data_IF_885732657713
#
_entry.id   IF_885732657713
#
_cell.length_a   1.000
_cell.length_b   1.000
_cell.length_c   1.000
_cell.angle_alpha   90.00
_cell.angle_beta   90.00
_cell.angle_gamma   90.00
#
_symmetry.space_group_name_H-M   'P 1'
#
loop_
_entity.id
_entity.type
_entity.pdbx_description
1 polymer ?
#
# COMPACT_ATOMS: atom_id res chain seq x y z
N UNK A 1 -1.64 13.12 3.33
CA UNK A 1 0.15 13.25 2.75
C UNK A 1 0.72 12.17 3.81
N UNK A 2 1.15 13.33 5.27
CA UNK A 2 1.46 13.06 6.41
C UNK A 2 1.67 11.29 6.52
N UNK A 3 0.26 10.70 6.27
CA UNK A 3 0.02 8.97 6.93
C UNK A 3 1.00 8.32 5.90
N UNK A 4 1.02 8.67 4.82
CA UNK A 4 1.53 7.85 3.37
C UNK A 4 3.32 8.11 3.10
N UNK A 5 3.62 9.42 4.11
CA UNK A 5 4.91 9.61 4.25
C UNK A 5 5.53 8.21 5.69
N UNK A 6 4.41 8.33 6.62
CA UNK A 6 5.39 8.14 7.93
C UNK A 6 5.58 6.09 7.68
N UNK A 7 4.12 5.78 6.51
CA UNK A 7 3.93 4.03 6.11
C UNK A 7 5.43 3.88 5.18
N UNK A 8 5.44 4.49 4.33
CA UNK A 8 7.29 4.17 4.10
C UNK A 8 8.15 4.58 4.60
N UNK A 9 8.31 5.75 5.59
CA UNK A 9 9.99 5.54 6.41
C UNK A 9 9.70 4.55 7.37
N UNK A 10 8.51 3.33 7.88
CA UNK A 10 8.16 2.16 8.62
C UNK A 10 8.43 0.92 7.59
N UNK A 11 8.32 1.15 6.51
CA UNK A 11 8.58 0.03 5.66
C UNK A 11 9.86 0.10 5.08
N UNK A 12 10.71 0.75 5.04
CA UNK A 12 12.13 1.25 5.10
C UNK A 12 13.16 0.94 6.07
N UNK A 13 12.58 1.37 7.27
CA UNK A 13 13.73 0.66 8.78
C UNK A 13 13.32 -0.75 8.71
N UNK A 14 12.24 -1.48 8.18
CA UNK A 14 11.93 -2.97 8.48
C UNK A 14 12.46 -3.55 7.29
N UNK A 15 12.91 -2.93 6.18
CA UNK A 15 13.81 -3.41 5.27
C UNK A 15 15.44 -3.35 5.81
N UNK A 16 15.59 -2.35 6.29
CA UNK A 16 17.18 -2.12 6.24
C UNK A 16 17.30 -2.88 7.46
N UNK A 17 16.56 -2.70 8.40
CA UNK A 17 16.61 -3.93 9.91
C UNK A 17 16.38 -5.20 9.41
N UNK A 18 15.24 -5.81 8.47
CA UNK A 18 15.86 -7.26 7.86
C UNK A 18 16.74 -7.39 6.97
N UNK A 19 17.73 -6.83 6.03
CA UNK A 19 18.87 -6.87 5.13
C UNK A 19 20.07 -6.94 6.11
N UNK A 20 20.28 -6.12 7.43
CA UNK A 20 21.20 -5.65 8.38
C UNK A 20 21.07 -6.73 9.62
N UNK A 21 20.23 -6.41 10.04
CA UNK A 21 19.88 -7.50 11.30
C UNK A 21 19.74 -8.99 11.60
N UNK A 22 19.35 -9.46 10.64
CA UNK A 22 19.63 -11.33 10.15
C UNK A 22 20.74 -10.98 10.34
N UNK A 23 22.01 -10.99 9.63
CA UNK A 23 23.17 -11.28 9.28
C UNK A 23 23.60 -11.39 10.75
N UNK A 24 23.45 -10.45 11.32
CA UNK A 24 23.87 -9.81 12.81
C UNK A 24 23.58 -10.57 13.88
N UNK A 25 22.31 -11.20 13.64
CA UNK A 25 21.93 -12.44 14.41
C UNK A 25 21.91 -13.37 14.32
N UNK A 26 22.52 -13.77 13.29
CA UNK A 26 22.96 -15.19 12.81
C UNK A 26 24.47 -15.33 13.30
N UNK A 27 25.49 -14.34 13.05
CA UNK A 27 26.69 -13.97 13.29
C UNK A 27 26.31 -14.46 15.08
N UNK A 28 26.03 -13.56 15.65
CA UNK A 28 25.71 -13.44 17.70
C UNK A 28 25.34 -14.82 17.54
N UNK A 29 24.45 -15.49 17.25
CA UNK A 29 24.34 -17.13 17.74
C UNK A 29 24.87 -18.01 17.42
N UNK A 30 25.96 -17.94 15.76
CA UNK A 30 26.56 -18.47 15.82
C UNK A 30 28.49 -18.55 16.26
N UNK A 31 28.56 -17.93 16.39
CA UNK A 31 29.67 -17.06 17.53
C UNK A 31 29.84 -17.79 18.58
N UNK A 32 28.86 -17.98 19.41
CA UNK A 32 29.13 -18.89 20.63
C UNK A 32 29.19 -20.13 20.39
N UNK A 33 28.33 -20.67 19.59
CA UNK A 33 28.11 -22.35 18.40
C UNK A 33 29.90 -22.47 18.48
N UNK A 34 30.85 -21.42 17.60
CA UNK A 34 31.98 -21.86 17.04
C UNK A 34 33.09 -21.29 18.15
N UNK A 35 32.88 -20.41 18.98
CA UNK A 35 33.45 -20.42 20.11
C UNK A 35 33.56 -22.07 21.04
N UNK A 36 32.57 -22.66 21.29
CA UNK A 36 32.34 -23.80 22.04
C UNK A 36 32.76 -25.13 21.37
N UNK A 37 33.06 -24.87 19.58
CA UNK A 37 33.48 -26.15 18.75
C UNK A 37 34.84 -26.05 19.04
N UNK A 38 35.27 -24.59 19.03
CA UNK A 38 36.80 -23.99 18.78
C UNK A 38 37.38 -24.88 20.85
N UNK A 39 36.29 -24.49 21.39
CA UNK A 39 36.83 -24.59 23.11
C UNK A 39 37.03 -26.63 22.65
N UNK A 40 36.20 -27.33 22.62
CA UNK A 40 36.20 -28.98 22.49
C UNK A 40 37.40 -29.07 21.21
N UNK A 41 37.56 -28.17 20.01
CA UNK A 41 38.68 -28.87 19.33
C UNK A 41 39.84 -28.70 19.93
N UNK A 42 39.92 -27.72 20.89
CA UNK A 42 41.40 -27.88 21.71
C UNK A 42 41.57 -28.47 22.30
N UNK A 43 40.25 -28.98 23.72
CA UNK A 43 40.17 -29.57 24.67
C UNK A 43 40.67 -30.84 23.93
N UNK A 44 40.27 -31.32 22.83
CA UNK A 44 40.30 -32.79 22.18
C UNK A 44 42.25 -32.79 21.41
N UNK A 45 42.43 -31.70 21.04
CA UNK A 45 44.14 -31.62 20.75
C UNK A 45 44.98 -31.59 22.07
N UNK A 46 44.31 -31.37 22.94
CA UNK A 46 44.86 -31.28 24.59
C UNK A 46 45.19 -32.72 25.17
N UNK A 47 44.17 -32.93 24.72
CA UNK A 47 43.97 -34.53 25.31
C UNK A 47 45.01 -35.69 23.82
N UNK A 48 44.81 -35.05 23.16
CA UNK A 48 45.59 -36.22 22.10
C UNK A 48 47.12 -35.71 22.36
N UNK A 49 47.26 -34.43 22.73
CA UNK A 49 48.66 -34.52 22.81
C UNK A 49 48.96 -35.30 24.30
N UNK A 50 48.30 -34.89 25.27
CA UNK A 50 48.56 -35.83 26.41
C UNK A 50 48.91 -37.41 26.21
N UNK A 51 47.77 -37.67 25.26
CA UNK A 51 47.65 -39.01 25.19
C UNK A 51 49.11 -39.47 24.32
N UNK A 52 49.50 -38.49 23.45
CA UNK A 52 50.99 -39.28 22.76
C UNK A 52 52.30 -38.86 23.60
N UNK A 53 52.56 -38.45 24.75
CA UNK A 53 53.15 -37.73 26.28
C UNK A 53 53.43 -38.76 26.99
N UNK A 54 52.03 -40.10 27.36
CA UNK A 54 52.40 -40.57 28.33
C UNK A 54 51.95 -42.16 27.35
N UNK A 55 52.91 -43.68 27.44
CA UNK A 55 52.36 -44.59 26.96
C UNK A 55 51.20 -44.95 27.97
N UNK A 56 49.99 -45.62 27.13
CA UNK A 56 48.96 -46.24 27.91
C UNK A 56 49.44 -46.80 28.81
N UNK A 57 49.28 -46.95 30.35
CA UNK A 57 49.83 -47.87 31.50
C UNK A 57 49.01 -49.16 30.66
N UNK A 58 49.74 -50.55 31.20
CA UNK A 58 49.08 -51.46 30.43
C UNK A 58 48.09 -51.77 31.37
N UNK A 59 47.69 -51.20 32.59
CA UNK A 59 46.68 -51.61 33.62
C UNK A 59 45.63 -50.08 33.36
N UNK A 60 45.41 -49.97 32.25
CA UNK A 60 44.27 -49.24 32.06
C UNK A 60 42.65 -49.81 32.04
N UNK A 61 42.40 -50.15 32.97
CA UNK A 61 41.19 -50.88 33.03
C UNK A 61 40.32 -50.49 32.57
N UNK A 62 39.62 -51.51 31.39
CA UNK A 62 38.98 -51.79 30.09
C UNK A 62 37.63 -51.59 30.68
N UNK A 63 37.70 -52.09 31.83
CA UNK A 63 35.66 -51.36 32.78
C UNK A 63 35.63 -49.90 32.43
N UNK A 64 36.34 -49.22 32.95
CA UNK A 64 36.45 -47.80 32.88
C UNK A 64 36.13 -47.28 31.60
N UNK A 65 37.18 -47.50 30.38
CA UNK A 65 37.07 -47.39 29.39
C UNK A 65 35.66 -47.67 28.38
N UNK A 66 35.32 -48.65 28.62
CA UNK A 66 34.16 -49.36 27.99
C UNK A 66 32.63 -48.57 28.92
N UNK A 67 32.82 -48.54 30.37
CA UNK A 67 31.69 -47.13 30.56
C UNK A 67 31.79 -46.22 30.02
N UNK A 68 32.68 -45.39 29.75
CA UNK A 68 33.11 -43.95 29.05
C UNK A 68 32.87 -43.98 27.77
N UNK A 69 32.88 -45.15 27.24
CA UNK A 69 32.49 -45.01 25.90
C UNK A 69 30.74 -45.41 25.47
N UNK A 70 30.23 -46.25 26.65
CA UNK A 70 28.89 -46.69 26.88
C UNK A 70 28.35 -45.43 27.42
N UNK A 71 29.00 -44.47 28.12
CA UNK A 71 28.17 -43.42 28.78
C UNK A 71 27.96 -41.97 27.55
N UNK A 72 29.35 -41.97 26.41
CA UNK A 72 29.31 -41.47 25.54
C UNK A 72 28.14 -41.70 24.40
N UNK A 73 28.10 -42.86 24.24
CA UNK A 73 26.90 -43.25 23.38
C UNK A 73 25.64 -43.39 23.32
N UNK A 74 25.43 -43.19 24.86
CA UNK A 74 24.18 -42.57 25.48
C UNK A 74 23.77 -41.21 25.13
N UNK A 75 24.60 -40.47 26.13
CA UNK A 75 25.01 -38.89 25.77
C UNK A 75 24.49 -38.71 24.21
N UNK A 76 25.54 -39.42 23.14
CA UNK A 76 25.14 -38.74 21.87
C UNK A 76 23.83 -39.31 20.95
N UNK A 77 23.18 -40.32 21.38
CA UNK A 77 22.32 -40.34 21.19
C UNK A 77 20.96 -40.03 21.98
N UNK A 78 21.21 -39.48 23.10
CA UNK A 78 20.67 -38.11 23.96
C UNK A 78 20.23 -36.83 23.27
N UNK A 79 21.38 -36.37 22.34
CA UNK A 79 21.86 -34.99 21.82
C UNK A 79 21.01 -35.28 20.33
N UNK A 80 21.24 -36.70 19.16
CA UNK A 80 20.85 -36.81 18.37
C UNK A 80 18.96 -36.57 19.02
N UNK A 81 18.48 -37.75 19.54
CA UNK A 81 17.22 -37.40 19.89
C UNK A 81 16.35 -36.07 20.37
N UNK A 82 17.46 -34.89 20.68
CA UNK A 82 17.23 -33.70 21.26
C UNK A 82 17.19 -33.19 19.95
N UNK A 83 18.31 -33.28 19.02
CA UNK A 83 18.36 -32.13 18.12
C UNK A 83 16.69 -32.70 17.04
N UNK A 84 16.28 -34.33 16.80
CA UNK A 84 15.72 -34.29 15.81
C UNK A 84 14.02 -33.57 16.32
N UNK A 85 14.14 -33.31 17.78
CA UNK A 85 13.03 -32.78 18.36
C UNK A 85 12.95 -31.55 18.06
N UNK A 86 14.14 -30.74 18.01
CA UNK A 86 13.66 -28.96 17.98
C UNK A 86 14.09 -29.13 16.15
N UNK A 87 14.69 -29.98 15.39
CA UNK A 87 14.28 -30.21 14.23
C UNK A 87 12.80 -29.95 13.92
N UNK A 88 12.17 -31.01 14.19
CA UNK A 88 10.68 -31.26 13.89
C UNK A 88 10.07 -29.48 14.49
N UNK A 89 10.35 -29.59 15.78
CA UNK A 89 9.67 -27.84 16.32
C UNK A 89 9.63 -27.05 15.69
N UNK A 90 10.92 -27.02 14.85
CA UNK A 90 11.58 -25.82 14.03
C UNK A 90 11.10 -25.28 12.86
N UNK A 91 10.51 -26.84 11.99
CA UNK A 91 9.47 -26.74 10.85
C UNK A 91 8.37 -26.65 11.43
N UNK A 92 7.88 -27.05 12.02
CA UNK A 92 6.10 -26.74 12.71
C UNK A 92 6.61 -25.09 13.05
N UNK A 93 6.96 -24.55 13.24
CA UNK A 93 7.05 -22.92 14.00
C UNK A 93 7.34 -22.11 12.26
N UNK A 94 8.05 -22.58 10.90
CA UNK A 94 8.70 -22.23 10.45
C UNK A 94 7.30 -22.19 9.30
N UNK A 95 6.47 -23.52 9.15
CA UNK A 95 5.31 -23.66 8.51
C UNK A 95 4.26 -22.76 9.30
N UNK A 96 3.83 -22.44 10.21
CA UNK A 96 3.36 -21.37 10.77
C UNK A 96 3.41 -20.34 11.02
N UNK A 97 4.39 -19.87 10.26
CA UNK A 97 5.12 -18.26 10.23
C UNK A 97 5.02 -18.36 8.65
N UNK A 98 5.39 -18.85 8.15
CA UNK A 98 5.23 -19.40 6.38
C UNK A 98 3.17 -18.52 6.17
N UNK A 99 2.32 -20.03 6.77
CA UNK A 99 1.09 -19.74 6.41
C UNK A 99 0.52 -18.25 6.97
N UNK A 100 1.25 -17.70 8.10
CA UNK A 100 1.01 -16.25 8.70
C UNK A 100 1.36 -15.82 7.91
N UNK A 101 2.90 -15.37 7.32
CA UNK A 101 3.11 -14.67 6.34
C UNK A 101 2.22 -14.35 4.65
N UNK A 102 1.44 -15.63 4.15
CA UNK A 102 0.42 -15.63 2.94
C UNK A 102 -0.44 -15.11 3.28
N UNK A 103 -0.99 -14.81 4.56
CA UNK A 103 -2.34 -14.83 5.01
C UNK A 103 -1.85 -13.07 5.66
N UNK A 104 -0.90 -12.92 5.80
CA UNK A 104 -0.93 -11.32 6.03
C UNK A 104 -0.78 -10.90 4.64
N UNK A 105 0.12 -11.01 3.91
CA UNK A 105 0.49 -10.82 2.28
C UNK A 105 -0.92 -10.59 1.66
N UNK A 106 -1.68 -11.33 2.15
CA UNK A 106 -3.15 -11.87 0.60
C UNK A 106 -3.97 -10.76 1.40
N UNK A 107 -3.78 -10.34 2.45
CA UNK A 107 -4.97 -9.16 3.29
C UNK A 107 -4.17 -7.94 2.75
N UNK A 108 -2.70 -7.65 2.69
CA UNK A 108 -2.11 -6.32 2.47
C UNK A 108 -2.60 -6.36 0.99
N UNK A 109 -2.33 -7.10 0.06
CA UNK A 109 -2.87 -6.90 -1.25
C UNK A 109 -4.20 -6.93 -1.38
N UNK A 110 -5.08 -7.44 -0.92
CA UNK A 110 -6.66 -7.42 -1.33
C UNK A 110 -6.94 -5.55 -0.70
N UNK A 111 -5.99 -5.37 0.63
CA UNK A 111 -6.06 -4.18 1.48
C UNK A 111 -5.71 -2.79 0.72
N UNK A 112 -4.31 -3.02 -0.21
CA UNK A 112 -4.02 -2.19 -1.45
C UNK A 112 -4.66 -2.04 -2.70
N UNK A 113 -5.15 -3.18 -3.02
CA UNK A 113 -6.02 -3.32 -3.89
C UNK A 113 -7.42 -2.35 -4.34
N UNK A 114 -8.14 -2.23 -3.02
CA UNK A 114 -9.01 -1.83 -2.66
C UNK A 114 -8.69 -0.03 -1.90
N UNK A 115 -7.76 -0.08 -1.28
CA UNK A 115 -7.26 1.67 -1.09
C UNK A 115 -7.14 2.35 -2.79
N UNK A 116 -6.19 1.64 -3.51
CA UNK A 116 -6.18 1.81 -5.28
C UNK A 116 -7.62 2.47 -5.74
N UNK A 117 -8.40 1.46 -5.69
CA UNK A 117 -10.22 1.36 -5.99
C UNK A 117 -10.59 3.04 -6.09
N UNK A 118 -10.50 3.10 -3.86
CA UNK A 118 -11.20 4.13 -3.64
C UNK A 118 -10.43 5.20 -3.99
N UNK A 119 -9.07 5.55 -4.34
CA UNK A 119 -8.41 6.76 -4.55
C UNK A 119 -8.99 6.48 -5.97
N UNK A 120 -8.53 6.22 -6.69
CA UNK A 120 -8.98 6.59 -7.89
C UNK A 120 -10.27 6.91 -8.25
N UNK A 121 -11.43 6.53 -7.58
CA UNK A 121 -12.98 6.81 -7.47
C UNK A 121 -12.65 8.47 -6.87
N UNK A 122 -12.07 8.82 -6.07
CA UNK A 122 -11.70 9.84 -5.06
C UNK A 122 -11.45 10.91 -6.27
N UNK A 123 -10.12 10.87 -6.66
CA UNK A 123 -9.09 11.55 -7.78
C UNK A 123 -10.72 11.80 -9.14
N UNK A 124 -11.34 10.83 -9.75
CA UNK A 124 -11.96 10.99 -10.29
C UNK A 124 -13.30 11.58 -10.16
N UNK A 125 -13.88 11.72 -8.75
CA UNK A 125 -14.61 12.39 -8.10
C UNK A 125 -13.80 14.34 -8.19
N UNK A 126 -12.65 14.59 -7.81
CA UNK A 126 -12.55 15.76 -7.60
C UNK A 126 -12.07 16.38 -9.06
N UNK A 127 -11.87 15.65 -9.93
CA UNK A 127 -11.60 16.20 -11.42
C UNK A 127 -13.07 16.62 -11.72
N UNK A 128 -13.76 15.99 -11.66
CA UNK A 128 -15.42 15.78 -12.21
C UNK A 128 -16.00 17.55 -11.48
N UNK A 129 -15.63 17.29 -10.00
CA UNK A 129 -15.93 18.53 -9.40
C UNK A 129 -15.00 19.61 -10.03
N UNK A 130 -13.58 19.72 -10.12
CA UNK A 130 -13.30 20.89 -10.50
C UNK A 130 -13.54 20.90 -12.44
N UNK A 131 -13.87 20.14 -13.28
CA UNK A 131 -14.56 20.53 -14.44
C UNK A 131 -15.83 21.28 -13.89
N UNK A 132 -16.51 21.48 -13.16
CA UNK A 132 -17.74 21.61 -13.10
C UNK A 132 -17.65 23.06 -12.40
N UNK A 133 -16.59 23.74 -11.37
CA UNK A 133 -16.32 24.52 -11.13
C UNK A 133 -15.94 25.39 -12.59
N UNK A 134 -14.85 24.94 -13.15
CA UNK A 134 -14.80 25.61 -14.51
C UNK A 134 -15.80 26.16 -15.14
N UNK A 135 -16.43 25.09 -15.80
CA UNK A 135 -18.31 25.24 -16.43
C UNK A 135 -19.05 26.53 -15.44
N UNK A 136 -18.82 26.43 -14.01
CA UNK A 136 -19.42 27.17 -13.55
C UNK A 136 -18.83 28.79 -13.59
N UNK A 137 -17.43 28.56 -13.02
CA UNK A 137 -16.92 30.08 -13.68
C UNK A 137 -17.12 30.42 -15.07
N UNK A 138 -17.46 29.43 -16.28
CA UNK A 138 -17.85 30.58 -17.62
C UNK A 138 -19.42 30.94 -17.66
N UNK A 139 -20.04 29.89 -17.27
CA UNK A 139 -21.84 30.81 -17.12
C UNK A 139 -21.70 31.91 -16.02
N UNK A 140 -20.77 32.20 -15.53
CA UNK A 140 -20.63 33.60 -14.64
C UNK A 140 -19.87 34.36 -15.41
N UNK A 141 -19.27 34.28 -16.60
CA UNK A 141 -18.95 35.13 -17.28
C UNK A 141 -20.15 35.58 -18.56
N UNK A 142 -20.68 34.65 -18.80
CA UNK A 142 -21.69 34.65 -19.73
C UNK A 142 -22.48 35.36 -19.18
N UNK A 143 -22.99 35.60 -17.90
CA UNK A 143 -24.19 36.40 -17.35
C UNK A 143 -23.63 37.83 -17.29
N UNK A 144 -21.74 38.27 -17.18
CA UNK A 144 -21.69 38.91 -17.36
C UNK A 144 -21.20 39.97 -18.54
N UNK A 145 -21.06 38.80 -19.81
CA UNK A 145 -21.22 39.46 -21.21
C UNK A 145 -22.59 40.05 -21.55
N UNK A 146 -23.72 38.76 -20.98
CA UNK A 146 -25.09 39.08 -21.22
C UNK A 146 -25.36 40.26 -20.96
N UNK A 147 -25.13 41.17 -19.48
CA UNK A 147 -25.10 42.33 -18.58
C UNK A 147 -24.56 43.23 -19.68
N UNK A 148 -23.63 43.19 -20.14
CA UNK A 148 -22.44 44.00 -20.81
C UNK A 148 -23.13 44.20 -22.32
N UNK A 149 -24.29 43.45 -22.68
CA UNK A 149 -24.83 43.42 -24.10
C UNK A 149 -23.73 42.71 -24.63
N UNK A 150 -22.53 42.10 -24.72
CA UNK A 150 -21.73 41.83 -25.65
C UNK A 150 -22.35 40.19 -25.97
N UNK A 151 -23.63 40.17 -26.67
CA UNK A 151 -23.93 38.52 -27.23
C UNK A 151 -23.19 37.61 -27.56
N UNK A 152 -22.54 37.74 -28.90
CA UNK A 152 -21.11 37.61 -29.82
C UNK A 152 -20.16 36.56 -28.88
N UNK A 153 -19.47 37.39 -27.96
CA UNK A 153 -18.64 36.62 -26.66
C UNK A 153 -20.10 35.95 -25.85
N UNK A 154 -20.73 35.93 -25.58
CA UNK A 154 -21.81 35.17 -24.54
C UNK A 154 -21.87 33.84 -25.07
N UNK A 155 -22.33 33.90 -26.47
CA UNK A 155 -22.44 32.57 -27.37
C UNK A 155 -21.25 32.03 -27.54
N UNK A 156 -20.26 32.59 -27.98
CA UNK A 156 -18.79 31.75 -28.08
C UNK A 156 -18.43 30.82 -26.64
N UNK A 157 -18.65 31.69 -25.26
CA UNK A 157 -18.74 31.16 -24.10
C UNK A 157 -19.59 30.13 -24.02
N UNK A 158 -20.56 30.15 -24.85
CA UNK A 158 -21.88 28.63 -24.22
C UNK A 158 -21.13 27.85 -25.31
N UNK A 159 -20.84 27.98 -26.30
CA UNK A 159 -19.63 26.60 -27.38
C UNK A 159 -19.23 26.04 -26.20
N UNK A 160 -18.49 26.67 -25.45
CA UNK A 160 -17.07 26.47 -24.72
C UNK A 160 -17.50 25.51 -23.92
N UNK A 161 -18.69 26.30 -23.28
CA UNK A 161 -19.54 25.11 -21.97
C UNK A 161 -20.34 23.93 -22.74
N UNK A 162 -20.41 23.71 -23.50
CA UNK A 162 -21.06 22.76 -24.03
C UNK A 162 -20.11 21.89 -24.61
N UNK A 163 -19.30 22.25 -25.33
CA UNK A 163 -17.77 21.16 -25.43
C UNK A 163 -16.89 20.64 -23.53
N UNK A 164 -16.88 21.63 -23.10
CA UNK A 164 -16.44 20.86 -21.51
C UNK A 164 -17.59 20.31 -20.75
N UNK A 165 -19.09 20.55 -21.23
CA UNK A 165 -19.69 19.30 -20.67
C UNK A 165 -20.12 17.93 -21.28
N UNK A 166 -19.84 17.89 -22.89
CA UNK A 166 -19.25 16.90 -23.61
C UNK A 166 -18.22 16.13 -22.85
N UNK A 167 -17.02 16.62 -22.73
CA UNK A 167 -16.05 16.07 -21.99
C UNK A 167 -15.74 15.89 -20.89
N UNK A 168 -17.04 15.97 -19.64
CA UNK A 168 -17.32 16.20 -18.41
C UNK A 168 -18.07 14.50 -19.13
N UNK A 169 -19.31 14.27 -19.54
CA UNK A 169 -19.82 13.51 -19.62
C UNK A 169 -19.01 12.50 -20.50
N UNK A 170 -17.91 12.45 -20.67
CA UNK A 170 -17.05 11.15 -21.15
C UNK A 170 -16.40 10.26 -19.85
N UNK A 171 -16.22 10.72 -19.07
CA UNK A 171 -15.51 10.44 -17.71
C UNK A 171 -16.72 10.26 -17.02
N UNK A 172 -18.21 10.51 -17.30
CA UNK A 172 -18.68 10.63 -15.47
C UNK A 172 -19.41 9.09 -15.89
N UNK A 173 -19.92 9.05 -14.34
CA UNK A 173 -21.06 7.86 -14.74
C UNK A 173 -22.31 7.96 -15.11
N UNK A 174 -23.26 6.82 -14.96
CA UNK A 174 -24.42 7.03 -16.13
C UNK A 174 -25.29 8.31 -15.64
N UNK A 175 -25.71 8.61 -14.27
CA UNK A 175 -26.27 9.20 -13.38
C UNK A 175 -26.24 10.52 -14.20
N UNK A 176 -24.69 11.11 -13.77
CA UNK A 176 -24.31 12.14 -13.82
C UNK A 176 -23.89 12.24 -14.96
N UNK A 177 -23.89 11.95 -16.20
CA UNK A 177 -23.83 11.74 -17.64
C UNK A 177 -25.63 12.31 -17.79
N UNK A 178 -26.25 11.66 -17.93
CA UNK A 178 -27.82 12.31 -18.00
C UNK A 178 -28.09 13.55 -17.56
N UNK A 179 -27.82 14.02 -16.07
CA UNK A 179 -27.64 15.57 -15.82
C UNK A 179 -27.04 16.51 -16.61
N UNK A 180 -25.83 16.20 -16.99
CA UNK A 180 -25.00 16.46 -18.14
C UNK A 180 -25.85 16.89 -19.48
N UNK A 181 -26.60 15.79 -20.02
CA UNK A 181 -26.81 16.12 -21.21
C UNK A 181 -28.41 16.80 -20.66
N UNK A 182 -28.98 17.27 -19.67
CA UNK A 182 -29.73 18.09 -19.63
C UNK A 182 -29.45 19.28 -19.38
N UNK A 183 -28.19 19.27 -19.24
CA UNK A 183 -27.47 20.53 -18.99
C UNK A 183 -27.25 21.22 -20.66
N UNK A 184 -26.55 20.43 -21.10
CA UNK A 184 -26.55 21.17 -22.49
C UNK A 184 -27.56 21.21 -23.28
N UNK A 185 -28.51 20.46 -23.04
CA UNK A 185 -30.31 20.62 -23.82
C UNK A 185 -30.50 21.90 -23.67
N UNK A 186 -30.42 22.74 -21.98
CA UNK A 186 -31.26 23.95 -21.69
C UNK A 186 -30.17 25.30 -22.09
N UNK A 187 -28.51 24.67 -22.39
CA UNK A 187 -27.44 25.49 -22.74
C UNK A 187 -27.96 25.74 -24.25
N UNK A 188 -28.21 25.36 -25.51
CA UNK A 188 -28.56 24.73 -26.45
C UNK A 188 -29.72 25.82 -26.80
N UNK A 189 -30.95 25.74 -25.88
CA UNK A 189 -31.87 26.77 -25.72
C UNK A 189 -31.80 28.14 -25.08
N UNK A 190 -30.76 28.01 -24.39
CA UNK A 190 -30.61 29.65 -23.56
C UNK A 190 -30.06 30.41 -24.81
N UNK A 191 -28.47 29.33 -25.78
CA UNK A 191 -28.05 30.01 -26.85
C UNK A 191 -29.19 30.53 -27.91
N UNK A 192 -29.89 29.67 -28.98
CA UNK A 192 -31.19 30.04 -29.35
C UNK A 192 -31.59 31.25 -28.96
N UNK A 193 -32.11 31.43 -27.71
CA UNK A 193 -33.49 32.63 -27.06
C UNK A 193 -32.46 33.97 -26.93
N UNK A 194 -30.76 34.06 -27.28
CA UNK A 194 -30.00 34.75 -26.81
C UNK A 194 -30.10 36.42 -27.26
N UNK A 195 -30.84 36.04 -28.80
CA UNK A 195 -30.88 36.87 -29.83
C UNK A 195 -32.30 37.45 -29.55
N UNK A 196 -33.18 36.63 -29.33
CA UNK A 196 -34.74 36.75 -29.75
C UNK A 196 -35.83 36.86 -28.12
N UNK A 197 -35.01 36.43 -27.24
CA UNK A 197 -35.63 36.52 -26.25
C UNK A 197 -34.53 36.88 -24.66
N UNK A 198 -33.84 37.47 -24.88
CA UNK A 198 -32.70 37.63 -23.53
C UNK A 198 -32.97 37.32 -22.13
N UNK A 199 -34.19 38.13 -21.74
CA UNK A 199 -34.68 37.48 -20.24
C UNK A 199 -34.80 36.16 -20.23
N UNK A 200 -35.00 35.38 -21.12
CA UNK A 200 -35.77 33.90 -20.91
C UNK A 200 -34.25 33.01 -21.12
N UNK A 201 -33.32 33.71 -22.17
CA UNK A 201 -31.70 33.21 -22.22
C UNK A 201 -31.46 33.40 -21.06
N UNK A 202 -31.02 34.72 -20.38
CA UNK A 202 -30.75 34.88 -19.00
C UNK A 202 -30.96 34.06 -17.67
N UNK A 203 -32.25 33.64 -18.07
CA UNK A 203 -33.05 32.92 -16.70
C UNK A 203 -33.01 31.56 -16.78
N UNK A 204 -32.42 30.77 -18.06
CA UNK A 204 -32.06 30.01 -18.12
C UNK A 204 -30.25 29.11 -17.76
N UNK A 205 -29.84 30.43 -18.03
CA UNK A 205 -28.04 30.74 -17.40
C UNK A 205 -27.98 30.49 -16.11
N UNK A 206 -28.61 31.10 -15.46
CA UNK A 206 -28.80 31.41 -13.58
C UNK A 206 -29.57 30.43 -13.64
N UNK A 207 -30.33 29.52 -14.00
CA UNK A 207 -30.82 28.17 -13.65
C UNK A 207 -29.88 26.70 -13.75
N UNK A 208 -29.00 26.58 -14.43
CA UNK A 208 -27.58 26.16 -15.05
C UNK A 208 -27.06 26.42 -14.15
N UNK A 209 -26.42 27.78 -13.71
CA UNK A 209 -25.53 28.24 -12.97
C UNK A 209 -25.75 27.56 -11.21
N UNK A 210 -27.24 27.67 -11.00
CA UNK A 210 -27.82 27.26 -9.39
C UNK A 210 -27.70 25.68 -9.51
N UNK A 211 -27.70 24.51 -10.52
CA UNK A 211 -28.13 23.20 -10.78
C UNK A 211 -26.27 22.55 -10.59
N UNK A 212 -25.88 23.25 -11.17
CA UNK A 212 -24.58 23.05 -11.19
C UNK A 212 -23.70 23.30 -10.21
N UNK A 213 -24.36 24.28 -9.32
CA UNK A 213 -23.58 24.44 -7.74
C UNK A 213 -24.21 24.01 -6.83
N UNK A 214 -25.03 23.19 -6.94
CA UNK A 214 -25.65 21.80 -6.11
C UNK A 214 -24.98 20.48 -6.43
N UNK A 215 -25.00 20.70 -7.78
CA UNK A 215 -24.02 19.24 -8.43
C UNK A 215 -22.72 19.26 -7.67
N UNK A 216 -21.93 20.43 -7.94
CA UNK A 216 -20.62 20.65 -6.96
C UNK A 216 -20.38 20.57 -5.79
N UNK A 217 -21.38 20.66 -5.06
CA UNK A 217 -21.70 20.61 -2.97
C UNK A 217 -22.10 19.42 -3.03
N UNK A 218 -22.99 18.16 -3.62
CA UNK A 218 -22.93 17.11 -3.65
C UNK A 218 -21.93 16.03 -3.82
N UNK A 219 -21.26 16.95 -5.15
CA UNK A 219 -19.84 15.66 -5.32
C UNK A 219 -18.57 16.01 -4.49
N UNK A 220 -18.70 16.87 -3.69
CA UNK A 220 -17.48 17.50 -2.80
C UNK A 220 -17.96 15.96 -1.49
N UNK A 221 -17.25 15.37 -1.56
CA UNK A 221 -16.80 14.67 -0.04
C UNK A 221 -17.20 15.58 1.13
N UNK A 222 -18.22 15.22 2.17
CA UNK A 222 -17.94 15.90 3.25
C UNK A 222 -17.01 16.47 3.66
N UNK A 223 -16.13 17.29 3.92
CA UNK A 223 -14.99 17.69 4.90
C UNK A 223 -15.51 17.75 6.14
N UNK A 224 -15.97 16.56 6.83
CA UNK A 224 -16.41 16.16 7.78
C UNK A 224 -15.48 17.00 8.95
N UNK A 225 -15.97 17.88 9.38
CA UNK A 225 -15.30 18.55 10.16
C UNK A 225 -15.24 18.16 11.75
#
# INVERSE_FOLDING_TARGET
>A
MKNVLAAILVTGIFIVAGYFGFPFLIEKKTADLRSEVQDLKQRFKKMEDESKAAPLQPDADARKVIKTVNALSLKAHSLEASIEKEKSSLEDSLKKQQMSAEKVLKKQAETAEKNYRETLVRIQGINFGATMDGIRTHLLKVRFEIGAKNLGTAKAELELIDELLGDAAGSASDEKKRVLQEFRSTLKKARMEIDTDLPSAANKIELLWHEISQLIRKARPHEAA
#
